data_IF_680283176465
#
_entry.id   IF_680283176465
#
_cell.length_a   1.000
_cell.length_b   1.000
_cell.length_c   1.000
_cell.angle_alpha   90.00
_cell.angle_beta   90.00
_cell.angle_gamma   90.00
#
_symmetry.space_group_name_H-M   'P 1'
#
loop_
_entity.id
_entity.type
_entity.pdbx_description
1 polymer ?
#
# COMPACT_ATOMS: atom_id res chain seq x y z
N UNK A 1 -3.91 -34.72 19.20
CA UNK A 1 -3.27 -34.74 20.73
C UNK A 1 -4.08 -34.72 21.60
N UNK A 2 -4.32 -35.05 21.96
CA UNK A 2 -5.07 -35.48 23.51
C UNK A 2 -3.86 -34.49 24.55
N UNK A 3 -5.01 -33.28 25.64
CA UNK A 3 -3.90 -32.57 26.29
C UNK A 3 -3.25 -32.97 27.53
N UNK A 4 -3.27 -34.58 27.82
CA UNK A 4 -2.69 -35.23 28.38
C UNK A 4 -1.17 -35.31 28.33
N UNK A 5 -1.40 -36.21 26.69
CA UNK A 5 -0.26 -36.31 25.62
C UNK A 5 0.38 -35.53 25.42
N UNK A 6 0.19 -33.98 25.00
CA UNK A 6 0.89 -32.85 25.03
C UNK A 6 1.81 -32.27 26.46
N UNK A 7 1.19 -32.52 27.43
CA UNK A 7 1.86 -32.15 28.68
C UNK A 7 2.92 -33.30 29.40
N UNK A 8 2.54 -34.55 28.96
CA UNK A 8 3.22 -35.48 29.34
C UNK A 8 4.62 -35.47 27.95
N UNK A 9 4.60 -34.70 26.73
CA UNK A 9 5.97 -35.17 25.85
C UNK A 9 6.08 -33.40 26.41
N UNK A 10 6.02 -32.40 27.07
CA UNK A 10 6.40 -31.40 27.32
C UNK A 10 7.36 -31.48 28.80
N UNK A 11 6.60 -32.21 29.47
CA UNK A 11 8.09 -33.20 31.03
C UNK A 11 8.92 -33.80 30.80
N UNK A 12 8.48 -35.12 29.48
CA UNK A 12 9.36 -35.77 29.12
C UNK A 12 10.79 -35.19 28.63
N UNK A 13 10.34 -34.18 27.28
CA UNK A 13 11.55 -33.06 26.89
C UNK A 13 12.24 -32.70 27.92
N UNK A 14 11.46 -31.74 28.96
CA UNK A 14 12.31 -31.02 30.12
C UNK A 14 13.14 -31.81 30.31
N UNK A 15 12.84 -33.25 30.82
CA UNK A 15 13.42 -33.71 31.92
C UNK A 15 14.85 -34.16 30.76
N UNK A 16 14.80 -34.69 29.83
CA UNK A 16 15.58 -35.11 28.52
C UNK A 16 16.51 -33.96 28.51
N UNK A 17 16.45 -32.56 28.80
CA UNK A 17 17.03 -31.50 28.74
C UNK A 17 17.57 -31.40 29.66
N UNK A 18 17.27 -31.83 31.18
CA UNK A 18 18.09 -31.62 32.22
C UNK A 18 18.94 -32.58 32.59
N UNK A 19 18.78 -33.94 32.30
CA UNK A 19 19.33 -35.26 32.07
C UNK A 19 20.72 -34.86 31.13
N UNK A 20 20.56 -34.03 30.35
CA UNK A 20 22.06 -33.75 29.31
C UNK A 20 23.03 -33.07 29.66
N UNK A 21 24.13 -33.57 29.16
CA UNK A 21 25.13 -33.00 30.09
C UNK A 21 25.02 -31.50 28.96
N UNK A 22 24.68 -31.28 28.17
CA UNK A 22 25.07 -30.38 27.29
C UNK A 22 24.59 -28.77 27.71
N UNK A 23 25.09 -27.96 26.86
CA UNK A 23 24.23 -26.63 27.26
C UNK A 23 22.79 -26.53 26.15
N UNK A 24 21.85 -25.69 27.48
CA UNK A 24 20.68 -25.65 26.75
C UNK A 24 20.20 -25.32 25.20
N UNK A 25 21.29 -24.78 25.09
CA UNK A 25 21.59 -23.86 23.63
C UNK A 25 22.29 -25.31 22.51
N UNK A 26 22.95 -26.16 23.06
CA UNK A 26 23.79 -26.42 22.14
C UNK A 26 22.57 -28.16 22.06
N UNK A 27 22.18 -27.92 22.92
CA UNK A 27 21.01 -29.19 22.79
C UNK A 27 19.81 -28.87 21.72
N UNK A 28 19.38 -27.34 21.81
CA UNK A 28 18.29 -26.83 21.26
C UNK A 28 18.63 -27.06 19.76
N UNK A 29 20.08 -26.61 19.24
CA UNK A 29 20.99 -27.19 17.98
C UNK A 29 20.94 -28.42 17.76
N UNK A 30 21.19 -29.34 18.61
CA UNK A 30 21.40 -30.45 17.99
C UNK A 30 20.31 -31.71 18.37
N UNK A 31 19.11 -31.12 18.66
CA UNK A 31 17.83 -32.11 18.76
C UNK A 31 16.92 -31.49 18.38
N UNK A 32 15.98 -32.62 17.80
CA UNK A 32 14.30 -32.11 17.08
C UNK A 32 14.05 -31.79 19.21
N UNK A 33 13.44 -30.69 19.27
CA UNK A 33 12.72 -30.23 20.52
C UNK A 33 11.39 -30.01 19.68
N UNK A 34 10.02 -30.55 20.66
CA UNK A 34 8.79 -30.31 20.44
C UNK A 34 7.94 -28.61 20.52
N UNK A 35 9.37 -28.04 21.18
CA UNK A 35 8.59 -26.52 21.08
C UNK A 35 10.16 -25.63 21.40
N UNK A 36 10.12 -24.21 21.06
CA UNK A 36 11.38 -23.48 21.10
C UNK A 36 11.63 -23.26 22.27
N UNK A 37 13.03 -23.17 22.20
CA UNK A 37 14.20 -22.39 23.50
C UNK A 37 13.23 -21.48 24.61
N UNK A 38 12.51 -20.59 23.84
CA UNK A 38 11.48 -19.55 25.07
C UNK A 38 10.59 -20.10 25.37
N UNK A 39 9.79 -20.95 24.52
CA UNK A 39 9.09 -22.04 25.39
C UNK A 39 9.69 -22.79 26.76
N UNK A 40 10.80 -23.89 26.62
CA UNK A 40 11.23 -24.33 27.53
C UNK A 40 11.25 -22.96 29.06
N UNK A 41 12.11 -22.13 28.62
CA UNK A 41 12.43 -21.28 29.94
C UNK A 41 10.98 -20.72 30.48
N UNK A 42 9.82 -20.42 29.62
CA UNK A 42 8.47 -20.19 29.68
C UNK A 42 8.33 -21.46 30.89
N UNK A 43 8.04 -22.81 30.28
CA UNK A 43 7.67 -24.04 30.74
C UNK A 43 8.24 -24.38 32.44
N UNK A 44 9.36 -24.18 32.51
CA UNK A 44 10.23 -24.10 33.46
C UNK A 44 9.65 -22.70 35.18
N UNK A 45 9.30 -21.82 34.52
CA UNK A 45 9.03 -21.11 34.97
C UNK A 45 7.39 -21.10 35.85
N UNK A 46 6.33 -22.07 34.95
CA UNK A 46 4.95 -22.29 34.70
C UNK A 46 5.54 -23.35 35.82
N UNK A 47 6.15 -24.36 35.48
CA UNK A 47 6.38 -25.68 36.62
C UNK A 47 6.75 -25.45 38.20
N UNK A 48 7.56 -24.52 38.34
CA UNK A 48 7.99 -23.87 39.31
C UNK A 48 7.16 -23.26 39.99
N UNK A 49 6.07 -22.11 39.90
CA UNK A 49 4.82 -21.53 40.41
C UNK A 49 4.04 -22.22 40.44
N UNK A 50 3.47 -23.23 39.55
CA UNK A 50 1.98 -23.67 39.49
C UNK A 50 1.90 -25.40 39.13
N UNK A 51 3.08 -26.30 39.38
CA UNK A 51 3.34 -27.62 38.74
C UNK A 51 2.58 -27.87 37.58
N UNK A 52 2.68 -29.40 37.26
CA UNK A 52 1.96 -29.61 36.23
C UNK A 52 0.78 -29.04 35.77
N UNK A 53 0.08 -28.76 36.78
CA UNK A 53 -1.11 -27.93 36.70
C UNK A 53 -1.25 -26.59 35.98
N UNK A 54 -0.58 -25.92 35.77
CA UNK A 54 0.30 -24.87 35.10
C UNK A 54 0.35 -25.02 33.78
N UNK A 55 0.81 -26.40 32.86
CA UNK A 55 0.65 -26.29 32.04
C UNK A 55 -0.59 -26.90 30.79
N UNK A 56 -1.57 -27.29 31.66
CA UNK A 56 -2.65 -27.43 30.77
C UNK A 56 -3.18 -26.09 30.44
N UNK A 57 -3.85 -26.12 29.07
CA UNK A 57 -4.69 -25.24 28.25
C UNK A 57 -5.79 -24.58 28.83
N UNK A 58 -5.25 -23.51 29.69
CA UNK A 58 -6.79 -22.31 30.00
C UNK A 58 -7.17 -21.54 29.30
N UNK A 59 -7.28 -21.64 27.99
CA UNK A 59 -7.53 -21.09 26.76
C UNK A 59 -9.24 -21.73 26.53
N UNK A 60 -9.36 -23.14 27.09
CA UNK A 60 -10.49 -23.74 26.62
C UNK A 60 -11.61 -23.14 28.41
N UNK A 61 -11.00 -22.72 29.45
CA UNK A 61 -11.77 -21.54 30.17
C UNK A 61 -12.44 -20.65 30.10
N UNK A 62 -12.12 -20.31 29.23
CA UNK A 62 -13.31 -19.42 28.25
C UNK A 62 -13.54 -17.69 29.41
N UNK A 63 -13.01 -17.46 29.99
CA UNK A 63 -13.27 -16.40 30.95
C UNK A 63 -12.35 -14.95 30.56
N UNK A 64 -11.08 -14.88 29.17
CA UNK A 64 -10.80 -13.68 28.55
C UNK A 64 -11.91 -13.21 27.79
N UNK A 65 -12.82 -13.42 27.57
CA UNK A 65 -13.50 -12.92 26.47
C UNK A 65 -14.32 -11.42 26.76
N UNK A 66 -13.82 -10.59 26.47
CA UNK A 66 -14.13 -9.08 26.58
C UNK A 66 -15.70 -8.72 25.87
N UNK A 67 -16.26 -10.00 25.09
CA UNK A 67 -17.17 -9.87 24.64
C UNK A 67 -17.96 -10.94 25.65
N UNK A 68 -18.87 -10.78 26.85
CA UNK A 68 -19.95 -11.50 27.38
C UNK A 68 -20.97 -11.48 26.95
N UNK A 69 -22.04 -12.33 27.80
CA UNK A 69 -23.26 -12.63 26.84
C UNK A 69 -23.99 -11.44 27.26
N UNK A 70 -23.95 -10.76 27.85
CA UNK A 70 -24.62 -9.55 28.98
C UNK A 70 -24.80 -8.51 27.57
N UNK A 71 -23.21 -8.38 27.27
CA UNK A 71 -23.11 -7.53 25.89
C UNK A 71 -23.13 -7.86 24.97
N UNK A 72 -23.61 -9.05 24.66
CA UNK A 72 -24.02 -10.01 23.21
C UNK A 72 -25.58 -9.40 23.34
N UNK A 73 -26.35 -9.40 24.29
CA UNK A 73 -27.94 -9.19 24.56
C UNK A 73 -28.02 -7.52 23.96
N UNK A 74 -27.02 -7.27 25.03
CA UNK A 74 -27.31 -5.39 24.16
C UNK A 74 -27.00 -5.08 23.12
N UNK A 75 -25.33 -5.65 22.24
CA UNK A 75 -25.83 -5.54 21.08
C UNK A 75 -26.75 -5.91 19.99
N UNK A 76 -27.77 -6.85 20.44
CA UNK A 76 -28.74 -7.70 19.82
C UNK A 76 -29.95 -6.34 20.01
N UNK A 77 -30.51 -5.91 21.36
CA UNK A 77 -31.52 -5.02 21.58
C UNK A 77 -30.99 -3.42 20.75
N UNK A 78 -29.61 -3.10 21.17
CA UNK A 78 -29.38 -1.83 20.36
C UNK A 78 -29.72 -2.01 18.13
N UNK A 79 -29.17 -3.23 17.93
CA UNK A 79 -29.77 -3.33 16.74
C UNK A 79 -31.55 -3.30 16.51
N UNK A 80 -32.11 -4.20 17.32
CA UNK A 80 -33.60 -4.15 16.92
C UNK A 80 -34.07 -2.63 17.05
N UNK A 81 -33.66 -1.71 17.77
CA UNK A 81 -34.18 -0.42 18.39
C UNK A 81 -33.79 0.27 17.10
N UNK A 82 -32.57 0.04 16.73
CA UNK A 82 -31.50 0.85 15.36
C UNK A 82 -31.30 0.01 15.19
N UNK A 83 -31.40 -0.47 13.63
CA UNK A 83 -30.98 -1.16 12.54
C UNK A 83 -29.83 -0.34 12.27
N UNK A 84 -29.79 1.34 12.37
CA UNK A 84 -28.75 1.56 11.20
C UNK A 84 -27.48 2.29 12.04
N UNK A 85 -27.63 1.94 13.74
CA UNK A 85 -26.46 2.40 14.38
C UNK A 85 -25.08 1.82 13.92
N UNK A 86 -24.11 2.50 13.84
CA UNK A 86 -23.10 2.63 13.29
C UNK A 86 -22.30 1.44 14.26
N UNK A 87 -21.21 0.99 13.98
CA UNK A 87 -20.50 0.48 15.27
C UNK A 87 -19.52 0.90 15.95
N UNK A 88 -19.06 2.04 15.38
CA UNK A 88 -18.51 3.21 16.22
C UNK A 88 -19.16 3.49 17.71
N UNK A 89 -20.66 4.12 17.09
CA UNK A 89 -21.66 4.36 18.06
C UNK A 89 -22.09 3.04 19.14
N UNK A 90 -21.81 1.95 18.64
CA UNK A 90 -22.33 0.43 19.27
C UNK A 90 -21.22 0.39 20.29
N UNK A 91 -19.65 0.67 20.03
CA UNK A 91 -18.86 0.55 20.79
C UNK A 91 -18.67 1.56 21.48
N UNK A 92 -18.89 2.74 21.62
CA UNK A 92 -19.47 3.89 22.25
C UNK A 92 -20.02 3.66 23.31
N UNK A 93 -21.44 3.14 22.98
CA UNK A 93 -22.55 2.58 23.74
C UNK A 93 -22.15 1.56 24.71
N UNK A 94 -21.10 0.70 24.02
CA UNK A 94 -21.55 -0.29 25.10
C UNK A 94 -20.22 -0.20 25.72
N UNK A 95 -18.77 0.58 25.80
CA UNK A 95 -17.78 1.20 26.86
C UNK A 95 -18.50 2.16 27.57
N UNK A 96 -19.65 2.85 27.30
CA UNK A 96 -20.34 3.38 28.51
C UNK A 96 -21.18 2.84 29.57
N UNK A 97 -21.81 1.83 29.01
CA UNK A 97 -22.45 1.24 30.15
C UNK A 97 -22.00 -0.22 30.61
N UNK A 98 -20.92 -0.98 30.18
CA UNK A 98 -19.74 -1.91 30.32
C UNK A 98 -19.07 -1.44 31.06
N UNK A 99 -18.05 -0.34 30.76
CA UNK A 99 -16.70 0.20 31.09
C UNK A 99 -15.48 -0.96 29.80
N UNK A 100 -16.20 -1.18 29.38
CA UNK A 100 -15.59 -2.49 28.33
C UNK A 100 -14.97 -1.87 26.91
N UNK A 101 -13.78 -1.62 26.45
CA UNK A 101 -13.69 -1.36 24.65
C UNK A 101 -13.31 -2.74 24.50
N UNK A 102 -14.40 -2.67 23.61
CA UNK A 102 -14.56 -3.93 22.73
C UNK A 102 -13.96 -3.65 21.30
N UNK A 103 -13.24 -4.39 20.48
CA UNK A 103 -13.01 -4.10 19.20
C UNK A 103 -14.03 -3.88 18.23
N UNK A 104 -14.03 -2.77 16.91
CA UNK A 104 -15.20 -2.90 15.72
C UNK A 104 -15.12 -4.42 15.23
N UNK A 105 -14.25 -5.24 15.11
CA UNK A 105 -14.17 -6.21 14.47
C UNK A 105 -14.80 -7.05 15.59
N UNK A 106 -14.89 -7.58 16.77
CA UNK A 106 -15.57 -8.38 17.39
C UNK A 106 -16.88 -8.03 17.87
N UNK A 107 -17.56 -6.38 17.50
CA UNK A 107 -18.82 -6.61 17.34
C UNK A 107 -19.60 -7.04 15.74
N UNK A 108 -18.45 -6.45 15.07
CA UNK A 108 -19.01 -7.11 13.55
C UNK A 108 -18.68 -8.93 13.48
N UNK A 109 -18.58 -9.26 13.78
CA UNK A 109 -17.93 -10.95 14.17
C UNK A 109 -19.23 -11.45 14.12
N UNK A 110 -19.56 -10.85 15.99
CA UNK A 110 -21.05 -11.15 16.53
C UNK A 110 -22.07 -11.13 16.07
N UNK A 111 -22.19 -9.81 14.97
CA UNK A 111 -23.46 -9.67 14.65
C UNK A 111 -23.54 -10.63 13.28
N UNK A 112 -22.50 -10.65 12.30
CA UNK A 112 -22.42 -11.67 11.59
C UNK A 112 -22.72 -13.25 12.08
N UNK A 113 -22.43 -13.31 12.96
CA UNK A 113 -22.54 -14.89 13.84
C UNK A 113 -23.65 -15.19 14.01
N UNK A 114 -24.78 -14.39 14.51
CA UNK A 114 -26.06 -14.33 14.85
C UNK A 114 -26.72 -13.61 13.14
N UNK A 115 -26.62 -13.38 12.63
CA UNK A 115 -27.09 -13.31 11.64
C UNK A 115 -28.29 -12.11 11.32
N UNK A 116 -27.44 -11.05 12.47
CA UNK A 116 -28.75 -9.43 12.83
C UNK A 116 -28.24 -8.60 11.69
N UNK A 117 -29.62 -8.32 10.70
CA UNK A 117 -30.14 -7.16 9.95
C UNK A 117 -29.29 -6.04 10.38
N UNK A 118 -28.68 -5.48 10.09
CA UNK A 118 -28.10 -3.55 9.85
C UNK A 118 -28.54 -3.43 8.58
N UNK A 119 -29.72 -2.25 8.79
CA UNK A 119 -29.90 -1.39 7.67
C UNK A 119 -28.90 -0.85 7.20
N UNK A 120 -28.30 -0.52 6.13
CA UNK A 120 -26.81 0.50 5.81
C UNK A 120 -27.20 2.13 6.06
N UNK A 121 -26.79 2.65 6.55
CA UNK A 121 -26.82 3.56 6.63
C UNK A 121 -26.87 4.62 5.33
N UNK A 122 -28.11 5.68 5.29
CA UNK A 122 -28.36 6.52 4.16
C UNK A 122 -26.67 6.92 3.61
N UNK A 123 -25.64 6.67 2.99
CA UNK A 123 -24.81 7.65 2.46
C UNK A 123 -25.45 9.21 2.40
N UNK A 124 -25.15 10.27 3.30
CA UNK A 124 -25.31 11.21 2.62
C UNK A 124 -24.78 11.84 1.76
N UNK A 125 -25.56 12.49 0.59
CA UNK A 125 -25.48 12.53 -0.62
C UNK A 125 -24.15 14.17 -0.80
N UNK A 126 -23.15 13.50 -0.95
CA UNK A 126 -22.10 14.57 -0.85
C UNK A 126 -22.11 15.51 -2.06
N UNK A 127 -22.84 16.19 -1.86
CA UNK A 127 -22.88 17.60 -2.84
C UNK A 127 -21.07 17.94 -3.54
N UNK A 128 -20.73 17.11 -4.38
CA UNK A 128 -19.52 17.46 -4.96
C UNK A 128 -19.12 18.71 -5.38
N UNK A 129 -18.46 20.05 -4.82
CA UNK A 129 -17.93 20.97 -5.14
C UNK A 129 -17.12 20.42 -6.23
N UNK A 130 -17.69 20.85 -6.98
CA UNK A 130 -16.82 21.00 -8.49
C UNK A 130 -15.59 21.88 -7.99
N UNK A 131 -14.58 21.55 -7.83
CA UNK A 131 -13.38 22.32 -7.47
C UNK A 131 -12.74 22.50 -9.01
N UNK A 132 -12.63 24.41 -9.40
CA UNK A 132 -12.20 24.54 -10.54
C UNK A 132 -10.80 24.83 -11.17
N UNK A 133 -9.97 24.41 -9.68
CA UNK A 133 -8.70 24.59 -9.63
C UNK A 133 -7.93 23.43 -11.00
N UNK A 134 -8.37 22.65 -11.48
CA UNK A 134 -7.64 22.02 -12.86
C UNK A 134 -8.10 22.82 -13.91
N UNK A 135 -9.23 23.25 -14.26
CA UNK A 135 -9.44 24.45 -15.27
C UNK A 135 -8.82 25.76 -15.40
N UNK A 136 -8.14 26.18 -13.58
CA UNK A 136 -7.97 27.47 -13.49
C UNK A 136 -6.15 27.16 -14.44
N UNK A 137 -5.10 26.03 -13.59
CA UNK A 137 -4.31 25.56 -13.86
C UNK A 137 -4.16 25.36 -15.39
N UNK A 138 -5.17 24.42 -16.13
CA UNK A 138 -4.73 24.36 -17.43
C UNK A 138 -5.43 25.51 -18.58
N UNK A 139 -5.93 26.35 -18.10
CA UNK A 139 -6.15 27.61 -18.93
C UNK A 139 -4.88 28.34 -18.62
N UNK A 140 -4.19 28.65 -17.54
CA UNK A 140 -3.10 29.30 -17.54
C UNK A 140 -2.22 28.92 -18.16
N UNK A 141 -2.23 27.76 -18.21
CA UNK A 141 -1.13 26.79 -19.05
C UNK A 141 -0.97 27.52 -20.24
N UNK A 142 -1.95 27.60 -21.25
CA UNK A 142 -2.28 27.89 -22.63
C UNK A 142 -1.93 29.28 -22.43
N UNK A 143 -2.84 29.80 -21.77
CA UNK A 143 -2.63 31.34 -22.41
C UNK A 143 -1.12 32.01 -21.53
N UNK A 144 -0.53 31.10 -21.24
CA UNK A 144 1.02 31.91 -20.65
C UNK A 144 1.95 31.60 -21.47
N UNK A 145 1.90 30.95 -22.47
CA UNK A 145 2.63 29.98 -23.13
C UNK A 145 3.69 29.25 -22.95
N UNK A 146 3.27 28.71 -21.55
CA UNK A 146 4.33 28.04 -20.52
C UNK A 146 4.07 26.89 -21.43
N UNK A 147 3.74 26.02 -21.86
CA UNK A 147 3.95 24.77 -22.86
C UNK A 147 5.27 24.74 -23.99
N UNK A 148 4.93 26.07 -24.69
CA UNK A 148 6.06 26.60 -25.79
C UNK A 148 7.28 26.72 -24.60
N UNK A 149 7.16 27.06 -23.52
CA UNK A 149 8.51 27.63 -22.69
C UNK A 149 9.71 25.80 -22.73
N UNK A 150 8.66 25.48 -21.97
CA UNK A 150 9.25 23.97 -21.55
C UNK A 150 9.71 23.43 -22.82
N UNK A 151 8.85 23.20 -23.58
CA UNK A 151 9.30 22.72 -25.09
C UNK A 151 10.68 23.13 -25.61
N UNK A 152 10.86 24.34 -25.77
CA UNK A 152 11.74 24.80 -26.39
C UNK A 152 13.15 25.14 -25.62
N UNK A 153 12.60 24.65 -23.99
CA UNK A 153 13.82 24.63 -22.85
C UNK A 153 14.36 22.94 -23.30
N UNK A 154 13.24 22.31 -23.22
CA UNK A 154 13.89 20.83 -22.99
C UNK A 154 14.40 20.41 -24.55
N UNK A 155 14.40 21.17 -25.50
CA UNK A 155 14.91 20.71 -26.98
C UNK A 155 16.24 21.83 -27.06
N UNK A 156 16.19 22.65 -26.81
CA UNK A 156 17.46 23.47 -26.05
C UNK A 156 18.77 22.73 -25.36
N UNK A 157 18.10 21.96 -24.02
CA UNK A 157 18.70 21.23 -23.51
C UNK A 157 19.14 20.10 -24.77
N UNK A 158 18.43 19.32 -24.86
CA UNK A 158 18.55 18.39 -26.04
C UNK A 158 19.84 18.39 -26.47
N UNK A 159 19.94 19.70 -27.34
CA UNK A 159 20.76 20.31 -28.61
C UNK A 159 22.17 20.16 -27.79
N UNK A 160 22.07 20.94 -26.86
CA UNK A 160 23.51 20.99 -25.85
C UNK A 160 23.74 19.84 -25.43
N UNK A 161 22.96 18.92 -25.20
CA UNK A 161 23.78 17.59 -24.71
C UNK A 161 23.86 16.70 -26.00
N UNK A 162 23.67 17.16 -27.06
CA UNK A 162 24.08 16.19 -28.41
C UNK A 162 25.75 17.35 -28.80
N UNK A 163 26.20 18.12 -28.54
CA UNK A 163 27.23 18.16 -28.74
C UNK A 163 28.30 18.68 -27.51
N UNK A 164 27.52 17.84 -26.54
CA UNK A 164 28.60 17.70 -25.57
C UNK A 164 29.75 15.93 -25.57
N UNK A 165 30.48 15.89 -25.11
CA UNK A 165 31.55 14.94 -25.48
C UNK A 165 30.83 13.57 -24.78
N UNK A 166 30.01 13.66 -23.63
CA UNK A 166 29.47 13.05 -22.99
C UNK A 166 28.06 12.14 -24.01
N UNK A 167 27.83 12.97 -24.76
CA UNK A 167 26.56 12.31 -25.94
C UNK A 167 27.39 11.32 -26.56
N UNK A 168 28.70 11.79 -27.14
CA UNK A 168 29.54 11.15 -28.21
C UNK A 168 29.98 9.54 -27.59
N UNK A 169 30.47 9.70 -26.44
CA UNK A 169 31.18 8.98 -25.20
C UNK A 169 29.73 7.58 -25.48
N UNK A 170 28.80 8.25 -24.96
CA UNK A 170 27.53 7.80 -24.99
C UNK A 170 26.91 6.62 -25.92
N UNK A 171 27.64 6.97 -27.30
CA UNK A 171 27.11 6.12 -28.63
C UNK A 171 27.75 4.82 -27.95
N UNK A 172 28.95 4.82 -27.99
CA UNK A 172 29.72 3.15 -27.66
C UNK A 172 28.98 2.44 -26.54
N UNK A 173 28.20 3.13 -25.44
CA UNK A 173 27.37 2.38 -24.48
C UNK A 173 26.94 1.10 -25.08
N UNK A 174 26.73 0.00 -24.68
CA UNK A 174 26.46 -1.49 -24.74
C UNK A 174 24.38 -0.84 -24.56
N UNK A 175 23.77 -1.03 -25.30
CA UNK A 175 22.10 -1.20 -24.32
C UNK A 175 22.21 -2.03 -23.28
N UNK A 176 20.87 -1.21 -22.49
CA UNK A 176 21.23 -2.09 -21.16
C UNK A 176 20.01 -3.02 -21.60
N UNK A 177 20.59 -4.30 -20.89
CA UNK A 177 20.23 -5.65 -21.09
C UNK A 177 18.85 -5.79 -20.62
N UNK A 178 17.77 -5.96 -21.91
CA UNK A 178 16.04 -6.23 -20.81
C UNK A 178 16.17 -7.11 -20.24
N UNK A 179 17.06 -8.43 -20.37
CA UNK A 179 17.36 -9.86 -19.57
C UNK A 179 17.07 -9.58 -18.10
N UNK A 180 17.58 -8.53 -17.89
CA UNK A 180 17.90 -7.96 -16.04
C UNK A 180 16.81 -7.77 -16.04
N UNK A 181 15.86 -7.19 -16.52
CA UNK A 181 15.08 -6.37 -16.02
C UNK A 181 13.69 -7.65 -15.82
N UNK A 182 13.93 -8.70 -16.46
CA UNK A 182 12.65 -9.64 -15.65
C UNK A 182 13.35 -10.20 -14.70
N UNK A 183 13.84 -10.14 -13.89
CA UNK A 183 14.59 -10.72 -12.75
C UNK A 183 13.71 -9.11 -11.50
N UNK A 184 12.65 -9.52 -11.35
CA UNK A 184 12.20 -8.11 -10.50
C UNK A 184 13.24 -7.94 -9.63
N UNK A 185 13.68 -6.45 -9.90
CA UNK A 185 15.16 -6.18 -8.72
C UNK A 185 14.45 -5.43 -7.67
N UNK A 186 13.01 -5.56 -6.90
CA UNK A 186 12.18 -5.24 -5.93
C UNK A 186 12.52 -6.42 -4.56
N UNK A 187 13.30 -6.92 -4.79
CA UNK A 187 13.05 -8.06 -3.43
C UNK A 187 13.77 -7.22 -2.19
N UNK A 188 13.66 -7.83 -0.84
CA UNK A 188 13.82 -7.78 0.53
C UNK A 188 15.86 -7.60 0.11
N UNK A 189 15.88 -8.97 -0.52
CA UNK A 189 17.59 -9.18 -0.14
C UNK A 189 17.94 -8.01 -1.11
N UNK A 190 17.45 -7.44 -2.56
CA UNK A 190 17.86 -6.59 -2.90
C UNK A 190 18.31 -5.12 -2.76
N UNK A 191 17.54 -4.67 -1.88
CA UNK A 191 17.25 -3.56 -1.05
C UNK A 191 17.79 -3.56 0.52
N UNK A 192 18.76 -4.82 0.56
CA UNK A 192 19.17 -4.76 1.86
C UNK A 192 21.04 -4.75 1.17
N UNK A 193 21.57 -4.99 -0.01
CA UNK A 193 22.80 -4.52 -0.50
C UNK A 193 23.03 -3.09 -0.51
N UNK A 194 24.58 -3.11 0.09
CA UNK A 194 25.13 -1.71 0.50
C UNK A 194 25.25 -1.02 -0.86
N UNK A 195 25.76 -1.32 -2.12
CA UNK A 195 25.57 -0.42 -2.52
C UNK A 195 24.27 -0.11 -3.46
N UNK A 196 22.89 -0.94 -3.32
CA UNK A 196 21.41 -0.20 -3.31
C UNK A 196 21.59 0.88 -2.07
N UNK A 197 21.42 0.91 -1.12
CA UNK A 197 21.20 1.60 0.08
C UNK A 197 22.20 2.79 -0.36
N UNK A 198 23.33 2.95 -0.44
CA UNK A 198 24.37 3.95 -1.09
C UNK A 198 24.45 4.64 -2.13
N UNK A 199 23.33 3.99 -2.81
CA UNK A 199 22.66 4.72 -4.70
C UNK A 199 21.46 5.24 -4.02
N UNK A 200 20.62 5.34 -2.98
CA UNK A 200 19.11 4.98 -3.11
C UNK A 200 19.05 6.64 -3.21
N UNK A 201 19.55 7.24 -2.34
CA UNK A 201 19.24 8.89 -2.02
C UNK A 201 20.30 9.56 -2.71
N UNK A 202 21.30 9.37 -4.09
CA UNK A 202 21.94 9.37 -4.52
C UNK A 202 20.73 10.93 -5.87
N UNK A 203 21.50 11.70 -6.24
CA UNK A 203 21.26 12.67 -7.42
C UNK A 203 20.75 11.71 -8.32
N UNK A 204 20.16 11.56 -9.49
CA UNK A 204 19.26 11.15 -10.81
C UNK A 204 20.93 10.99 -11.64
N UNK A 205 21.90 12.05 -11.60
CA UNK A 205 22.63 11.80 -12.30
C UNK A 205 24.10 10.86 -12.03
N UNK A 206 24.05 11.12 -10.20
CA UNK A 206 24.81 9.93 -9.66
C UNK A 206 24.36 8.48 -10.01
N UNK A 207 23.32 8.47 -10.29
CA UNK A 207 22.63 6.82 -10.21
C UNK A 207 22.72 5.96 -11.39
N UNK A 208 22.91 7.13 -12.82
CA UNK A 208 22.51 6.76 -14.08
C UNK A 208 24.31 6.69 -14.73
N UNK A 209 25.32 6.63 -14.25
CA UNK A 209 26.39 6.89 -13.90
C UNK A 209 26.71 6.89 -16.23
N UNK A 210 26.23 5.84 -16.30
CA UNK A 210 25.97 5.16 -17.88
C UNK A 210 24.83 5.13 -18.20
N UNK A 211 24.41 6.45 -19.57
CA UNK A 211 22.88 6.37 -20.02
C UNK A 211 23.47 6.29 -21.62
N UNK A 212 22.99 5.48 -22.54
CA UNK A 212 23.32 5.95 -23.80
C UNK A 212 21.97 6.43 -24.56
N UNK A 213 22.24 7.90 -24.76
CA UNK A 213 21.75 9.34 -24.46
C UNK A 213 21.01 8.62 -26.17
N UNK A 214 21.38 8.76 -27.00
CA UNK A 214 21.33 8.14 -28.56
C UNK A 214 20.07 7.15 -28.75
N UNK A 215 20.20 6.23 -27.46
CA UNK A 215 18.67 4.85 -27.21
C UNK A 215 17.57 5.71 -26.89
N UNK A 216 17.65 6.61 -26.35
CA UNK A 216 16.28 7.70 -25.46
C UNK A 216 15.44 7.91 -26.63
N UNK A 217 14.26 7.54 -26.33
CA UNK A 217 13.33 8.07 -27.50
C UNK A 217 12.89 9.73 -27.17
N UNK A 218 13.38 9.99 -26.21
CA UNK A 218 13.21 11.67 -26.30
C UNK A 218 14.47 12.66 -27.22
N UNK A 219 15.48 11.58 -27.51
CA UNK A 219 16.51 12.16 -28.73
C UNK A 219 16.28 12.42 -29.92
N UNK A 220 14.90 11.39 -30.01
CA UNK A 220 14.53 11.06 -31.35
C UNK A 220 12.71 11.93 -31.66
N UNK A 221 12.22 12.22 -30.03
CA UNK A 221 11.24 13.07 -30.62
C UNK A 221 11.06 14.34 -31.30
N UNK A 222 10.19 14.53 -32.14
CA UNK A 222 10.13 16.15 -32.97
C UNK A 222 9.58 16.72 -31.60
N UNK A 223 9.95 18.01 -32.48
CA UNK A 223 9.35 19.50 -31.11
C UNK A 223 7.71 19.15 -30.99
N UNK A 224 6.86 18.41 -32.22
CA UNK A 224 5.90 18.59 -32.05
C UNK A 224 4.89 17.13 -31.07
N UNK A 225 5.86 16.69 -30.93
CA UNK A 225 5.82 15.52 -30.49
C UNK A 225 6.15 15.60 -29.22
N UNK A 226 7.12 16.18 -28.38
CA UNK A 226 7.88 16.70 -26.98
C UNK A 226 6.32 17.65 -26.66
N UNK A 227 6.16 18.67 -27.19
CA UNK A 227 4.92 19.21 -26.68
C UNK A 227 3.94 18.87 -26.46
N UNK A 228 3.39 17.57 -27.03
CA UNK A 228 2.13 17.14 -27.56
C UNK A 228 2.38 16.52 -25.79
N UNK A 229 3.49 15.57 -25.40
CA UNK A 229 3.14 15.39 -24.16
C UNK A 229 3.42 16.31 -22.61
N UNK A 230 3.97 17.10 -23.24
CA UNK A 230 3.84 18.42 -21.43
C UNK A 230 2.90 19.60 -21.84
N UNK A 231 1.95 19.36 -22.99
CA UNK A 231 0.28 19.65 -22.72
C UNK A 231 -0.33 18.63 -22.17
N UNK A 232 -0.41 17.13 -21.94
CA UNK A 232 -0.64 15.99 -21.83
C UNK A 232 -0.79 16.18 -20.26
N UNK A 233 0.75 16.16 -19.87
CA UNK A 233 1.08 16.21 -18.52
C UNK A 233 -0.14 17.57 -17.71
N UNK A 234 0.22 18.31 -18.17
CA UNK A 234 -0.55 19.72 -17.63
C UNK A 234 -1.78 19.87 -17.96
N UNK A 235 -2.84 19.55 -18.73
CA UNK A 235 -3.90 18.68 -18.94
C UNK A 235 -4.14 17.48 -18.05
N UNK A 236 -3.87 16.70 -17.43
CA UNK A 236 -3.79 15.19 -16.27
C UNK A 236 -4.73 15.85 -14.79
N UNK A 237 -4.52 17.06 -14.73
CA UNK A 237 -5.82 17.50 -13.73
C UNK A 237 -7.24 17.52 -14.02
N UNK A 238 -7.11 17.85 -15.60
CA UNK A 238 -8.89 17.44 -16.02
C UNK A 238 -9.60 16.44 -16.38
N UNK A 239 -8.53 15.76 -16.48
CA UNK A 239 -8.48 13.98 -17.18
C UNK A 239 -8.98 13.69 -15.81
N UNK A 240 -8.06 13.62 -14.89
CA UNK A 240 -8.33 12.74 -13.55
C UNK A 240 -8.43 13.67 -12.09
N UNK A 241 -9.34 13.32 -11.48
CA UNK A 241 -10.20 13.71 -10.52
C UNK A 241 -9.56 12.62 -9.61
N UNK A 242 -8.80 12.79 -8.54
CA UNK A 242 -7.78 12.57 -7.61
C UNK A 242 -8.12 10.74 -7.69
N UNK A 243 -7.50 10.25 -8.82
CA UNK A 243 -7.46 8.87 -8.61
C UNK A 243 -8.50 8.03 -9.33
N UNK A 244 -9.24 8.90 -9.65
CA UNK A 244 -10.20 8.63 -11.07
C UNK A 244 -10.33 8.92 -12.13
N UNK A 245 -9.78 8.02 -12.82
CA UNK A 245 -9.57 8.49 -14.52
C UNK A 245 -11.30 8.62 -15.00
N UNK A 246 -11.83 9.58 -15.23
CA UNK A 246 -13.04 10.25 -15.83
C UNK A 246 -12.93 9.59 -17.04
N UNK A 247 -13.75 8.27 -17.61
CA UNK A 247 -13.93 7.84 -19.18
C UNK A 247 -14.52 9.51 -19.89
N UNK A 248 -14.45 9.16 -21.10
CA UNK A 248 -14.52 10.41 -21.77
C UNK A 248 -15.94 10.81 -22.52
N UNK A 249 -16.87 9.74 -21.87
CA UNK A 249 -18.45 9.71 -22.12
C UNK A 249 -18.86 10.19 -20.45
N UNK A 250 -18.56 11.13 -19.78
CA UNK A 250 -19.09 11.46 -18.45
C UNK A 250 -19.28 13.19 -18.75
N UNK A 251 -20.08 13.56 -17.98
CA UNK A 251 -20.13 14.86 -18.18
C UNK A 251 -19.20 16.00 -17.90
N UNK A 252 -17.98 15.76 -17.56
CA UNK A 252 -16.56 16.49 -17.57
C UNK A 252 -15.98 16.46 -19.24
N UNK A 253 -15.98 15.16 -19.89
CA UNK A 253 -15.85 15.63 -21.23
C UNK A 253 -16.33 16.64 -22.05
N UNK A 254 -17.55 17.12 -21.60
CA UNK A 254 -18.49 18.53 -22.48
C UNK A 254 -18.05 19.69 -21.60
N UNK A 255 -17.65 19.49 -20.67
CA UNK A 255 -17.09 20.28 -19.60
C UNK A 255 -15.42 21.00 -20.44
N UNK A 256 -14.67 19.97 -20.97
CA UNK A 256 -13.57 20.40 -21.81
C UNK A 256 -14.24 20.69 -23.51
N UNK A 257 -15.26 20.03 -23.63
CA UNK A 257 -15.96 20.62 -25.11
C UNK A 257 -16.22 22.05 -25.19
N UNK A 258 -16.50 22.86 -23.59
CA UNK A 258 -16.34 24.06 -23.11
C UNK A 258 -15.62 25.07 -23.29
N UNK A 259 -14.12 24.02 -22.71
CA UNK A 259 -12.61 25.31 -22.75
C UNK A 259 -11.95 25.18 -24.27
N UNK A 260 -12.93 23.90 -24.80
CA UNK A 260 -12.53 23.98 -26.37
C UNK A 260 -13.07 24.76 -27.49
N UNK A 261 -14.27 25.31 -26.88
CA UNK A 261 -14.64 26.58 -27.73
C UNK A 261 -13.91 28.24 -27.48
N UNK A 262 -13.41 27.63 -26.75
CA UNK A 262 -12.20 29.25 -26.81
C UNK A 262 -10.58 29.03 -27.33
N UNK A 263 -10.62 27.28 -27.53
CA UNK A 263 -9.70 26.71 -28.00
C UNK A 263 -9.76 26.04 -29.37
N UNK A 264 -9.33 26.36 -30.78
CA UNK A 264 -10.17 25.55 -31.41
C UNK A 264 -9.81 23.66 -31.45
N UNK A 265 -11.03 23.05 -31.12
CA UNK A 265 -11.13 21.69 -30.58
C UNK A 265 -10.77 21.01 -31.85
N UNK A 266 -10.81 21.65 -33.38
CA UNK A 266 -10.19 20.24 -34.30
C UNK A 266 -9.21 20.60 -34.08
N UNK A 267 -8.33 21.24 -33.73
CA UNK A 267 -6.54 21.21 -33.34
C UNK A 267 -5.96 19.96 -32.43
N UNK A 268 -6.60 20.21 -31.16
CA UNK A 268 -6.30 19.36 -30.00
C UNK A 268 -6.83 18.40 -30.26
N UNK A 269 -8.15 17.77 -30.87
CA UNK A 269 -8.20 16.58 -30.89
C UNK A 269 -8.11 15.71 -31.96
N UNK A 270 -7.34 16.69 -32.77
CA UNK A 270 -6.42 15.85 -33.95
C UNK A 270 -4.91 15.87 -33.36
N UNK A 271 -4.22 16.92 -32.71
CA UNK A 271 -2.88 16.66 -32.45
C UNK A 271 -2.67 15.54 -30.83
N UNK A 272 -3.77 15.32 -29.99
CA UNK A 272 -3.75 14.73 -28.83
C UNK A 272 -4.12 12.86 -29.35
N UNK A 273 -5.25 13.22 -29.70
CA UNK A 273 -5.70 11.69 -29.50
C UNK A 273 -5.77 10.99 -31.12
N UNK A 274 -5.41 11.45 -32.30
CA UNK A 274 -5.66 10.51 -33.65
C UNK A 274 -3.81 10.22 -33.83
N UNK A 275 -4.06 9.39 -33.50
CA UNK A 275 -2.66 8.48 -34.31
C UNK A 275 -3.06 7.08 -33.13
N UNK A 276 -3.70 6.32 -32.82
CA UNK A 276 -3.80 4.24 -32.63
C UNK A 276 -4.59 4.48 -34.00
#
# INVERSE_FOLDING_TARGET
MKEEERIQEILSSIQKIKDSTKSVNDYFMTNIVPFSKAQYYNYLKILKKYGENGLKDKRKNGHNRKLTENIRDYISVCIEENPSISVSDMRMKIQKRFEVDISKSSINDFIKSEGLLRQPLRKEEYKYQKSGGGEILTGLAFFSGIIETITDTVLRRIDELRESSSFTESQTMKKDNPTHRLQGKFTKEYNRLDAVRKNRFKSIDDKIPEKNYSSMSIFRMSRKTIRRYNLALLCLPLVTFNGKSSRVNRVKGNDLTFLGVIAHWDEIHHRIFLKY
#
